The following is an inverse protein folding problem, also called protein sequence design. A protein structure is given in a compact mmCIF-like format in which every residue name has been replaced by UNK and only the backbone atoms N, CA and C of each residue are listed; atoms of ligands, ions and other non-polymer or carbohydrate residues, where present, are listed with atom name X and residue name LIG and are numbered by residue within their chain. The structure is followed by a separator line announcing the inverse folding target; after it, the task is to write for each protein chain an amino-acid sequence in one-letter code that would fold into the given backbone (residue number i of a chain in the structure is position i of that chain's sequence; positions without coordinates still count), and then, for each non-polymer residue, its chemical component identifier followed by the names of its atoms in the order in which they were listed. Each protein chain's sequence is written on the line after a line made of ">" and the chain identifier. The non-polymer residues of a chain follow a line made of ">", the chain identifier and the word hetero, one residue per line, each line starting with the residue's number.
data_IF_748896342846
#
_entry.id   IF_748896342846
#
_cell.length_a   1.000
_cell.length_b   1.000
_cell.length_c   1.000
_cell.angle_alpha   90.00
_cell.angle_beta   90.00
_cell.angle_gamma   90.00
#
_symmetry.space_group_name_H-M   'P 1'
#
loop_
_entity.id
_entity.type
_entity.pdbx_description
1 polymer ?
#
# COMPACT_ATOMS: atom_id res chain seq x y z
N UNK A 1 -0.56 14.29 -19.80
CA UNK A 1 0.77 15.21 -19.18
C UNK A 1 0.49 14.57 -17.73
N UNK A 2 2.29 13.90 -17.52
CA UNK A 2 2.39 13.53 -16.23
C UNK A 2 2.41 14.52 -15.30
N UNK A 3 1.69 14.79 -14.10
CA UNK A 3 1.57 15.83 -12.75
C UNK A 3 3.01 15.85 -12.43
N UNK A 4 2.99 17.22 -12.42
CA UNK A 4 4.87 17.55 -11.97
C UNK A 4 4.39 17.42 -10.74
N UNK A 5 5.71 16.34 -9.80
CA UNK A 5 5.62 15.68 -8.50
C UNK A 5 6.12 17.19 -7.68
N UNK A 6 5.30 17.39 -6.60
CA UNK A 6 5.90 18.51 -5.76
C UNK A 6 6.24 17.75 -4.30
N UNK A 7 7.61 18.78 -4.09
CA UNK A 7 7.74 18.44 -2.55
C UNK A 7 7.12 17.99 -1.46
N UNK A 8 6.65 17.18 -1.00
CA UNK A 8 5.88 17.04 0.20
C UNK A 8 6.70 16.94 1.68
N UNK A 9 7.06 18.26 2.00
CA UNK A 9 7.62 18.68 3.30
C UNK A 9 7.34 17.59 4.18
N UNK A 10 6.14 16.94 4.77
CA UNK A 10 5.51 16.28 5.80
C UNK A 10 6.41 14.56 5.43
N UNK A 11 5.98 14.31 4.21
CA UNK A 11 6.53 12.89 4.02
C UNK A 11 8.04 13.08 4.27
N UNK A 12 8.84 14.07 3.85
CA UNK A 12 10.53 13.95 3.69
C UNK A 12 11.41 14.62 5.24
N UNK A 13 10.27 14.82 5.98
CA UNK A 13 10.39 15.25 7.97
C UNK A 13 10.34 13.83 8.38
N UNK A 14 9.10 12.89 8.02
CA UNK A 14 9.13 11.39 8.60
C UNK A 14 8.86 10.50 7.10
N UNK A 15 9.96 10.01 6.36
CA UNK A 15 9.46 9.13 5.66
C UNK A 15 9.82 7.78 6.30
N UNK A 16 8.91 6.95 5.19
CA UNK A 16 8.29 5.53 5.45
C UNK A 16 10.04 4.46 5.86
N UNK A 17 10.97 5.44 5.90
CA UNK A 17 12.69 4.60 6.60
C UNK A 17 13.20 4.88 7.50
N UNK A 18 12.16 6.08 7.78
CA UNK A 18 12.85 6.77 9.12
C UNK A 18 13.59 5.98 10.40
N UNK A 19 12.65 5.32 10.42
CA UNK A 19 13.57 4.18 11.72
C UNK A 19 14.39 2.75 11.22
N UNK A 20 14.99 3.24 10.03
CA UNK A 20 16.18 2.42 9.79
C UNK A 20 15.87 1.08 9.79
N UNK A 21 14.84 0.59 10.02
CA UNK A 21 14.41 -1.48 10.62
C UNK A 21 13.83 -1.85 9.63
N UNK A 22 14.46 -3.66 9.21
CA UNK A 22 14.38 -4.33 7.86
C UNK A 22 12.72 -4.22 7.35
N UNK A 23 12.40 -4.57 6.19
CA UNK A 23 11.29 -4.29 5.63
C UNK A 23 9.64 -5.37 6.01
N UNK A 24 10.24 -6.57 6.66
CA UNK A 24 9.63 -7.85 6.76
C UNK A 24 9.03 -7.43 8.34
N UNK A 25 7.77 -6.49 9.09
CA UNK A 25 7.83 -6.00 10.15
C UNK A 25 6.10 -6.33 10.16
N UNK A 26 5.55 -6.01 11.12
CA UNK A 26 4.57 -5.98 11.19
C UNK A 26 4.08 -4.12 11.03
N UNK A 27 5.18 -3.43 12.24
CA UNK A 27 5.17 -2.01 12.13
C UNK A 27 3.78 -1.20 12.40
N UNK A 28 2.74 -1.78 12.60
CA UNK A 28 1.82 -1.10 12.74
C UNK A 28 1.15 -0.16 14.21
N UNK A 29 1.23 1.05 14.36
CA UNK A 29 1.10 2.00 15.60
C UNK A 29 -0.41 2.25 15.32
N UNK A 30 -0.81 2.53 16.23
CA UNK A 30 -2.44 2.76 16.55
C UNK A 30 -2.82 4.38 16.41
N UNK A 31 -3.78 4.84 15.90
CA UNK A 31 -4.18 6.27 15.61
C UNK A 31 -5.23 6.57 15.65
N UNK A 32 -5.95 7.77 15.53
CA UNK A 32 -7.07 8.05 15.73
C UNK A 32 -7.99 7.51 14.63
N UNK A 33 -9.45 7.58 15.34
CA UNK A 33 -10.20 6.79 14.66
C UNK A 33 -10.82 8.25 13.10
N UNK A 34 -10.52 9.27 13.77
CA UNK A 34 -10.71 9.98 12.73
C UNK A 34 -9.65 10.53 11.47
N UNK A 35 -8.34 9.52 11.70
CA UNK A 35 -7.19 9.44 11.39
C UNK A 35 -7.22 8.12 10.23
N UNK A 36 -8.32 7.35 10.28
CA UNK A 36 -8.63 5.98 9.84
C UNK A 36 -8.28 6.03 8.13
N UNK A 37 -9.53 7.03 7.85
CA UNK A 37 -8.57 7.45 6.09
C UNK A 37 -7.48 8.60 5.81
N UNK A 38 -7.65 8.80 4.81
CA UNK A 38 -6.25 9.90 4.90
C UNK A 38 -7.81 11.19 4.03
N UNK A 39 -7.08 12.21 4.31
CA UNK A 39 -8.16 13.27 3.89
C UNK A 39 -8.19 13.28 2.31
N UNK A 40 -9.13 14.33 2.22
CA UNK A 40 -10.93 13.91 0.78
C UNK A 40 -9.35 13.62 -0.39
N UNK A 41 -10.20 12.68 -1.24
CA UNK A 41 -9.28 12.36 -2.46
C UNK A 41 -9.42 13.49 -3.51
N UNK A 42 -7.90 13.41 -3.97
CA UNK A 42 -7.93 14.76 -5.08
C UNK A 42 -8.58 14.41 -6.32
N UNK A 43 -9.09 15.22 -7.13
CA UNK A 43 -9.68 15.09 -8.63
C UNK A 43 -9.28 14.22 -9.49
N UNK A 44 -7.71 14.24 -9.78
CA UNK A 44 -6.76 13.40 -10.61
C UNK A 44 -6.71 11.71 -10.04
N UNK A 45 -7.14 11.44 -8.87
CA UNK A 45 -6.92 10.37 -8.25
C UNK A 45 -8.45 9.43 -8.40
N UNK A 46 -9.64 10.35 -7.99
CA UNK A 46 -10.95 10.38 -8.35
C UNK A 46 -11.69 10.00 -9.78
N UNK A 47 -10.64 10.34 -10.58
CA UNK A 47 -10.77 10.50 -12.11
C UNK A 47 -10.33 9.00 -12.78
N UNK A 48 -8.72 8.54 -12.08
CA UNK A 48 -7.98 7.52 -12.23
C UNK A 48 -8.83 6.69 -12.31
N UNK A 49 -9.77 6.67 -10.26
CA UNK A 49 -10.55 5.47 -9.83
C UNK A 49 -11.54 5.09 -10.69
N UNK A 50 -12.20 6.54 -10.90
CA UNK A 50 -13.82 6.33 -12.35
C UNK A 50 -13.03 5.59 -13.45
N UNK A 51 -12.34 6.31 -14.10
CA UNK A 51 -12.03 5.43 -15.39
C UNK A 51 -12.16 3.99 -15.35
N UNK A 52 -11.40 3.49 -14.32
CA UNK A 52 -10.63 2.15 -13.77
C UNK A 52 -12.40 1.20 -13.49
N UNK A 53 -13.12 1.92 -12.39
CA UNK A 53 -14.28 1.62 -12.29
C UNK A 53 -15.27 0.86 -13.56
N UNK A 54 -15.13 1.95 -14.40
CA UNK A 54 -16.10 2.07 -15.74
C UNK A 54 -15.69 1.49 -16.98
N UNK A 55 -14.66 1.47 -16.64
CA UNK A 55 -14.11 0.73 -17.69
C UNK A 55 -12.85 -0.40 -17.58
N UNK A 56 -12.75 -0.91 -16.31
CA UNK A 56 -11.83 -1.96 -15.88
C UNK A 56 -12.42 -2.69 -14.42
N UNK A 57 -13.82 -2.62 -14.76
CA UNK A 57 -14.30 -3.03 -13.34
C UNK A 57 -13.62 -4.60 -12.58
N UNK A 58 -14.33 -5.39 -13.74
CA UNK A 58 -13.38 -6.71 -13.17
C UNK A 58 -12.29 -7.12 -12.69
N UNK A 59 -11.48 -6.14 -13.14
CA UNK A 59 -10.04 -6.31 -13.16
C UNK A 59 -9.98 -5.65 -11.65
N UNK A 60 -10.08 -4.30 -11.04
CA UNK A 60 -10.37 -3.74 -9.79
C UNK A 60 -11.01 -4.26 -9.20
N UNK A 61 -12.52 -4.50 -8.86
CA UNK A 61 -13.37 -4.92 -8.07
C UNK A 61 -13.63 -6.29 -8.30
N UNK A 62 -13.43 -6.73 -7.03
CA UNK A 62 -13.89 -8.56 -6.85
C UNK A 62 -14.42 -8.18 -5.28
N UNK A 63 -15.52 -9.17 -5.36
CA UNK A 63 -16.77 -9.79 -4.11
C UNK A 63 -16.61 -10.61 -4.46
N UNK A 64 -16.72 -11.95 -2.95
CA UNK A 64 -17.49 -13.14 -3.08
C UNK A 64 -19.05 -13.11 -2.88
N UNK A 65 -19.50 -13.65 -3.10
CA UNK A 65 -20.96 -14.15 -2.76
C UNK A 65 -21.34 -13.61 -1.08
N UNK A 66 -20.25 -13.46 -0.43
CA UNK A 66 -20.89 -14.06 0.70
C UNK A 66 -20.22 -12.50 1.41
N UNK A 67 -20.09 -11.72 0.86
CA UNK A 67 -19.32 -10.19 1.15
C UNK A 67 -20.24 -9.64 1.44
N UNK A 68 -21.28 -9.29 1.18
CA UNK A 68 -22.20 -7.91 1.11
C UNK A 68 -22.50 -7.65 2.51
N UNK A 69 -22.95 -8.19 3.81
CA UNK A 69 -22.74 -7.26 5.02
C UNK A 69 -21.70 -7.24 5.05
N UNK A 70 -20.49 -7.62 4.92
CA UNK A 70 -19.45 -6.86 5.41
C UNK A 70 -19.34 -5.58 4.88
N UNK A 71 -19.62 -5.01 3.55
CA UNK A 71 -19.53 -3.93 2.48
C UNK A 71 -20.51 -2.77 3.08
N UNK A 72 -21.93 -3.57 3.55
CA UNK A 72 -22.65 -2.62 4.23
C UNK A 72 -22.58 -2.00 5.49
N UNK A 73 -22.38 -3.27 6.22
CA UNK A 73 -21.22 -2.87 7.74
C UNK A 73 -19.99 -1.42 7.92
N UNK A 74 -19.30 -1.87 6.40
CA UNK A 74 -18.13 -0.74 6.36
C UNK A 74 -18.83 0.39 5.23
N UNK A 75 -20.20 0.53 4.60
CA UNK A 75 -20.25 1.82 4.59
C UNK A 75 -20.99 2.80 5.38
N UNK A 76 -21.55 2.22 6.89
CA UNK A 76 -21.74 2.61 8.49
C UNK A 76 -20.06 4.06 8.20
N UNK A 77 -19.32 4.14 8.10
CA UNK A 77 -17.53 4.30 8.07
C UNK A 77 -17.37 5.26 6.98
N UNK A 78 -18.02 4.77 5.94
CA UNK A 78 -17.58 5.50 4.06
C UNK A 78 -18.87 6.16 3.94
N UNK A 79 -19.13 7.18 3.89
CA UNK A 79 -19.96 7.97 3.19
C UNK A 79 -19.78 7.93 1.21
N UNK A 80 -20.85 7.18 0.55
CA UNK A 80 -20.90 6.70 -0.73
C UNK A 80 -22.10 7.05 -1.54
N UNK A 81 -22.55 7.54 -2.72
CA UNK A 81 -23.41 7.14 -3.90
C UNK A 81 -23.37 5.81 -3.90
N UNK A 82 -24.50 4.86 -4.05
CA UNK A 82 -24.96 3.85 -4.66
C UNK A 82 -24.80 3.87 -6.28
N UNK A 83 -23.89 3.93 -6.68
CA UNK A 83 -23.31 4.44 -8.29
C UNK A 83 -22.50 2.96 -9.07
N UNK A 84 -22.49 1.66 -8.19
CA UNK A 84 -22.03 0.66 -8.60
C UNK A 84 -22.46 -0.69 -7.93
N UNK A 85 -22.47 -1.72 -8.47
CA UNK A 85 -22.96 -2.72 -8.16
C UNK A 85 -22.58 -3.55 -6.78
N UNK A 86 -21.08 -3.21 -6.73
CA UNK A 86 -20.73 -3.87 -5.08
C UNK A 86 -20.21 -2.34 -4.29
N UNK A 87 -21.04 -2.03 -2.85
CA UNK A 87 -21.05 -1.10 -2.10
C UNK A 87 -19.42 -0.65 -2.40
N UNK A 88 -18.57 -1.61 -2.16
CA UNK A 88 -17.32 -1.64 -2.07
C UNK A 88 -16.37 -0.28 -2.79
N UNK A 89 -16.72 -0.40 -4.40
CA UNK A 89 -16.78 0.62 -5.43
C UNK A 89 -17.19 1.86 -5.22
N UNK A 90 -18.49 2.29 -5.11
CA UNK A 90 -19.22 3.30 -4.54
C UNK A 90 -18.06 3.61 -3.34
N UNK A 91 -17.50 2.77 -2.47
CA UNK A 91 -17.12 3.62 -1.36
C UNK A 91 -15.69 4.08 -1.65
N UNK A 92 -14.71 3.41 -2.20
CA UNK A 92 -13.87 3.74 -3.24
C UNK A 92 -13.50 4.82 -3.74
N UNK A 93 -14.73 5.35 -4.25
CA UNK A 93 -14.53 7.25 -4.70
C UNK A 93 -14.56 8.04 -3.60
N UNK A 94 -14.85 7.55 -2.97
CA UNK A 94 -14.82 8.38 -0.95
C UNK A 94 -13.74 8.60 -0.83
N UNK A 95 -12.65 7.97 -1.00
CA UNK A 95 -11.47 7.95 -0.46
C UNK A 95 -10.30 7.94 -1.15
N UNK A 96 -9.01 8.13 -0.93
CA UNK A 96 -7.97 7.65 -1.83
C UNK A 96 -7.49 6.62 -1.24
N UNK A 97 -7.53 5.67 -0.36
CA UNK A 97 -7.29 4.33 -0.63
C UNK A 97 -7.94 3.62 -1.32
N UNK A 98 -7.27 2.08 -1.77
CA UNK A 98 -7.89 1.44 -1.94
C UNK A 98 -8.31 0.45 -0.68
N UNK A 99 -9.38 -0.18 -0.93
CA UNK A 99 -9.94 -0.79 -0.49
C UNK A 99 -10.25 -2.39 -0.20
N UNK A 100 -9.66 -2.88 0.56
CA UNK A 100 -9.49 -4.75 1.14
C UNK A 100 -10.56 -5.08 2.39
N UNK A 101 -11.35 -6.07 2.23
CA UNK A 101 -12.18 -6.19 3.57
C UNK A 101 -11.82 -7.70 3.74
N UNK A 102 -11.24 -7.94 4.92
CA UNK A 102 -10.90 -9.40 5.12
C UNK A 102 -11.43 -9.83 6.10
N UNK A 103 -12.03 -11.11 6.61
CA UNK A 103 -12.54 -12.04 7.51
C UNK A 103 -11.20 -11.38 8.77
N UNK A 104 -11.90 -11.15 10.24
CA UNK A 104 -10.65 -10.96 11.22
C UNK A 104 -10.46 -12.21 12.22
N UNK A 105 -11.41 -13.29 11.77
CA UNK A 105 -11.44 -14.50 12.49
C UNK A 105 -11.11 -15.75 11.40
N UNK A 106 -10.91 -17.06 11.38
CA UNK A 106 -10.62 -18.13 10.36
C UNK A 106 -9.74 -18.29 9.92
N UNK A 107 -9.88 -18.25 8.66
CA UNK A 107 -8.78 -18.05 7.56
C UNK A 107 -8.40 -16.70 6.77
N UNK A 108 -8.98 -15.81 7.25
CA UNK A 108 -8.66 -14.32 6.87
C UNK A 108 -8.90 -14.50 5.31
N UNK A 109 -10.00 -14.69 5.44
CA UNK A 109 -10.08 -14.90 3.57
C UNK A 109 -10.28 -13.20 3.42
N UNK A 110 -9.71 -13.15 1.99
CA UNK A 110 -9.89 -11.74 1.24
C UNK A 110 -11.56 -11.71 0.89
N UNK A 111 -12.86 -11.26 1.49
CA UNK A 111 -13.92 -11.15 1.07
C UNK A 111 -14.76 -10.29 -0.28
N UNK A 112 -14.15 -8.76 0.22
CA UNK A 112 -14.43 -7.96 -0.96
C UNK A 112 -13.23 -6.77 -1.25
N UNK A 113 -12.89 -6.31 -2.25
CA UNK A 113 -12.29 -4.97 -2.54
C UNK A 113 -11.81 -4.71 -3.56
N UNK A 114 -11.71 -2.82 -3.78
CA UNK A 114 -11.55 -2.09 -4.87
C UNK A 114 -10.26 -2.01 -4.63
N UNK A 115 -9.38 -2.18 -5.86
CA UNK A 115 -7.85 -1.45 -5.69
C UNK A 115 -6.90 -1.63 -6.89
N UNK A 116 -7.39 0.00 -7.35
CA UNK A 116 -7.12 0.74 -8.52
C UNK A 116 -5.34 1.06 -8.65
N UNK A 117 -4.97 0.77 -7.48
CA UNK A 117 -3.45 1.19 -7.56
C UNK A 117 -2.71 -0.29 -6.97
N UNK A 118 -2.72 -1.67 -7.47
CA UNK A 118 -1.89 -2.76 -6.90
C UNK A 118 -0.33 -2.45 -7.26
N UNK A 119 0.56 -2.88 -6.28
CA UNK A 119 2.06 -3.12 -6.69
C UNK A 119 2.28 -4.70 -6.81
N UNK A 120 2.21 -4.61 -8.12
CA UNK A 120 2.27 -6.21 -8.78
C UNK A 120 1.75 -7.41 -7.88
N UNK A 121 0.54 -7.10 -7.88
CA UNK A 121 -0.60 -8.22 -8.00
C UNK A 121 -1.94 -7.72 -8.42
N UNK A 122 -2.42 -8.80 -8.89
CA UNK A 122 -3.66 -9.18 -9.73
C UNK A 122 -4.70 -9.64 -8.49
N UNK A 123 -5.83 -9.04 -8.23
CA UNK A 123 -7.30 -8.88 -7.35
C UNK A 123 -7.66 -10.48 -7.64
N UNK A 124 -8.06 -10.62 -9.04
CA UNK A 124 -8.21 -11.82 -9.42
C UNK A 124 -7.87 -12.95 -8.74
N UNK A 125 -6.58 -12.55 -8.72
CA UNK A 125 -6.24 -14.28 -8.56
C UNK A 125 -5.78 -14.13 -6.19
N UNK A 126 -6.44 -13.36 -6.07
CA UNK A 126 -6.31 -13.16 -4.35
C UNK A 126 -8.18 -13.12 -3.67
N UNK A 127 -9.22 -12.52 -4.49
CA UNK A 127 -10.23 -12.47 -3.84
C UNK A 127 -9.82 -14.22 -3.81
N UNK A 128 -11.24 -14.93 -2.24
CA UNK A 128 -11.78 -15.92 -1.78
C UNK A 128 -10.50 -16.40 -1.17
N UNK A 129 -8.81 -15.91 -1.46
CA UNK A 129 -7.77 -16.41 -0.84
C UNK A 129 -7.16 -16.21 0.51
N UNK A 130 -6.98 -17.15 1.53
CA UNK A 130 -6.70 -16.70 2.84
C UNK A 130 -5.29 -15.54 2.65
N UNK A 131 -5.62 -14.79 4.12
CA UNK A 131 -4.23 -13.99 4.08
C UNK A 131 -2.63 -14.67 3.64
N UNK A 132 -2.62 -15.73 4.12
CA UNK A 132 -1.01 -16.64 3.83
C UNK A 132 -0.73 -16.80 2.33
N UNK A 133 -2.50 -16.95 1.45
CA UNK A 133 -2.30 -17.47 0.22
C UNK A 133 -1.47 -16.02 -0.46
N UNK A 134 -2.04 -15.36 -0.27
CA UNK A 134 -2.10 -13.72 -0.74
C UNK A 134 -1.10 -13.48 -0.88
N UNK A 135 -0.35 -14.22 0.27
CA UNK A 135 1.37 -12.90 0.62
C UNK A 135 2.60 -14.46 0.20
N UNK A 136 1.95 -15.28 -0.36
CA UNK A 136 2.77 -16.02 -0.65
C UNK A 136 4.02 -15.79 -2.00
N UNK A 137 3.87 -15.55 -2.79
CA UNK A 137 4.35 -14.83 -3.61
C UNK A 137 5.91 -14.00 -3.22
N UNK A 138 5.35 -13.49 -1.64
CA UNK A 138 6.95 -12.76 -0.96
C UNK A 138 7.60 -13.77 -0.46
N UNK A 139 8.50 -14.19 -0.74
CA UNK A 139 9.56 -14.89 -0.06
C UNK A 139 9.64 -14.48 1.60
N UNK A 140 9.36 -15.86 2.57
CA UNK A 140 10.52 -15.24 3.49
C UNK A 140 8.97 -14.89 4.51
N UNK A 141 7.97 -13.70 4.17
CA UNK A 141 7.12 -13.07 4.62
C UNK A 141 6.52 -13.48 5.64
N UNK A 142 6.03 -14.55 5.14
CA UNK A 142 5.11 -15.93 6.19
C UNK A 142 5.19 -16.13 7.01
N UNK A 143 6.76 -16.75 7.01
CA UNK A 143 7.74 -17.46 8.03
C UNK A 143 8.38 -16.57 9.05
N UNK A 144 8.72 -15.09 8.61
CA UNK A 144 9.18 -14.01 9.00
C UNK A 144 7.71 -12.99 10.04
N UNK A 145 6.94 -13.23 9.16
CA UNK A 145 5.79 -12.33 10.04
C UNK A 145 4.27 -12.76 10.21
N UNK A 146 4.28 -13.75 9.32
CA UNK A 146 2.63 -14.25 8.83
C UNK A 146 1.57 -14.60 9.95
N UNK A 147 2.17 -15.09 11.35
CA UNK A 147 1.58 -15.52 12.60
C UNK A 147 1.54 -14.18 13.29
N UNK A 148 2.40 -13.15 13.10
CA UNK A 148 2.40 -11.87 14.05
C UNK A 148 0.81 -11.36 12.99
N UNK A 149 0.85 -11.01 11.85
CA UNK A 149 -0.02 -10.57 10.94
C UNK A 149 -1.55 -10.67 11.49
N UNK A 150 -1.97 -12.58 11.49
CA UNK A 150 -2.95 -13.33 11.76
C UNK A 150 -3.28 -12.98 12.59
N UNK A 151 -2.39 -12.97 13.81
CA UNK A 151 -3.15 -12.88 15.59
C UNK A 151 -3.11 -11.26 15.84
N UNK A 152 -2.63 -10.29 14.96
CA UNK A 152 -2.90 -8.96 15.15
C UNK A 152 -4.16 -9.22 15.03
N UNK A 153 -4.56 -9.25 13.60
CA UNK A 153 -6.26 -9.54 12.85
C UNK A 153 -7.18 -9.59 13.32
N UNK A 154 -6.79 -10.82 14.53
CA UNK A 154 -8.13 -11.81 14.98
C UNK A 154 -7.81 -11.13 16.21
N UNK A 155 -7.36 -10.29 17.13
CA UNK A 155 -6.97 -9.40 18.54
C UNK A 155 -7.36 -7.80 18.32
N UNK A 156 -7.35 -7.51 16.92
CA UNK A 156 -7.75 -5.93 16.80
C UNK A 156 -8.47 -5.27 17.93
N UNK A 157 -8.97 -4.76 18.81
CA UNK A 157 -9.80 -4.31 19.28
C UNK A 157 -10.80 -3.59 17.94
N UNK A 158 -12.17 -3.05 18.53
CA UNK A 158 -13.00 -2.87 17.10
C UNK A 158 -12.64 -1.65 17.08
N UNK A 159 -13.08 -1.06 16.36
CA UNK A 159 -13.38 0.41 15.92
C UNK A 159 -11.43 1.36 16.11
N UNK A 160 -10.79 0.06 16.69
CA UNK A 160 -9.54 1.31 16.91
C UNK A 160 -8.84 1.08 15.52
N UNK A 161 -8.51 1.59 14.72
CA UNK A 161 -7.76 2.03 13.51
C UNK A 161 -5.90 1.65 14.08
N UNK A 162 -5.15 1.02 13.00
CA UNK A 162 -3.79 1.10 13.38
C UNK A 162 -3.55 1.72 11.87
N UNK A 163 -1.99 2.00 11.56
CA UNK A 163 -1.52 2.60 10.51
C UNK A 163 -0.18 1.99 10.58
N UNK A 164 0.82 1.80 9.34
CA UNK A 164 2.03 1.72 8.66
C UNK A 164 2.47 2.04 7.45
N UNK A 165 3.37 2.10 7.53
CA UNK A 165 3.80 2.73 5.75
C UNK A 165 4.77 1.47 5.32
N UNK A 166 4.50 1.69 4.04
CA UNK A 166 5.49 0.79 3.31
C UNK A 166 6.33 1.55 2.20
N UNK A 167 7.16 0.82 0.92
CA UNK A 167 7.84 1.61 0.16
C UNK A 167 8.38 1.22 -0.59
N UNK A 168 8.50 1.80 -1.76
CA UNK A 168 9.03 1.00 -3.20
C UNK A 168 10.16 2.04 -3.68
N UNK A 169 10.82 1.96 -4.95
CA UNK A 169 11.04 2.30 -5.40
C UNK A 169 11.02 2.20 -6.98
N UNK A 170 10.27 3.01 -7.89
CA UNK A 170 10.06 2.48 -9.23
C UNK A 170 10.44 3.54 -10.12
N UNK A 171 10.24 3.29 -11.67
CA UNK A 171 10.58 3.89 -12.76
C UNK A 171 9.56 4.84 -12.79
N UNK A 172 8.81 4.95 -13.01
CA UNK A 172 7.37 5.68 -13.08
C UNK A 172 6.27 5.98 -12.17
N UNK A 173 5.22 6.64 -12.17
CA UNK A 173 4.22 7.28 -11.58
C UNK A 173 2.64 6.37 -11.82
N UNK A 174 3.18 5.39 -12.36
CA UNK A 174 1.93 4.48 -12.73
C UNK A 174 1.53 3.89 -11.44
N UNK A 175 -0.08 4.08 -11.07
CA UNK A 175 -0.84 3.36 -9.83
C UNK A 175 -0.72 2.18 -10.29
N UNK A 176 -1.24 1.68 -11.35
CA UNK A 176 -1.39 -0.35 -11.27
C UNK A 176 -0.28 -0.85 -12.27
N UNK A 177 0.07 -1.50 -11.61
CA UNK A 177 1.42 -2.44 -11.78
C UNK A 177 0.56 -3.70 -11.55
N UNK A 178 0.48 -4.60 -12.35
CA UNK A 178 -0.42 -6.08 -11.90
C UNK A 178 0.93 -6.86 -12.35
N UNK A 179 2.26 -6.80 -12.81
CA UNK A 179 2.95 -7.39 -12.64
C UNK A 179 4.36 -7.07 -12.76
N UNK A 180 5.20 -7.81 -11.58
CA UNK A 180 6.88 -6.77 -11.20
C UNK A 180 7.30 -6.32 -12.58
N UNK A 181 7.89 -4.87 -12.61
CA UNK A 181 8.73 -3.96 -13.02
C UNK A 181 10.27 -5.00 -12.91
N UNK A 182 10.90 -5.73 -14.39
CA UNK A 182 12.02 -6.11 -14.26
C UNK A 182 13.38 -4.93 -13.57
N UNK A 183 13.26 -3.77 -13.77
CA UNK A 183 14.00 -2.82 -13.88
C UNK A 183 13.73 -1.30 -13.95
N UNK A 184 14.06 -0.38 -13.01
CA UNK A 184 13.56 0.90 -13.76
C UNK A 184 14.18 1.32 -14.99
N UNK A 185 13.95 1.72 -16.06
CA UNK A 185 14.44 3.53 -16.87
C UNK A 185 14.57 4.08 -16.27
N UNK A 186 15.70 4.73 -17.15
CA UNK A 186 16.31 6.03 -17.10
C UNK A 186 17.40 6.35 -16.26
N UNK A 187 17.72 7.45 -15.24
CA UNK A 187 18.99 7.83 -14.54
C UNK A 187 18.12 7.61 -12.91
N UNK A 188 18.24 7.30 -11.84
CA UNK A 188 18.08 6.88 -10.66
C UNK A 188 17.34 8.38 -10.04
N UNK A 189 17.94 9.06 -10.08
CA UNK A 189 17.79 10.69 -9.96
C UNK A 189 16.13 11.32 -10.56
N UNK A 190 15.92 10.21 -11.52
CA UNK A 190 14.13 10.48 -12.22
C UNK A 190 13.01 9.26 -11.74
N UNK A 191 13.82 8.17 -10.70
CA UNK A 191 13.30 7.57 -9.99
C UNK A 191 12.19 7.98 -9.25
N UNK A 192 11.03 7.22 -9.23
CA UNK A 192 10.37 7.76 -8.06
C UNK A 192 10.24 6.76 -6.62
N UNK A 193 10.01 7.41 -5.91
CA UNK A 193 9.52 6.59 -4.38
C UNK A 193 7.77 6.55 -4.36
N UNK A 194 7.64 5.20 -4.69
CA UNK A 194 5.88 4.95 -4.20
C UNK A 194 5.63 4.93 -2.86
N UNK A 195 5.67 5.35 -1.78
CA UNK A 195 5.15 5.23 -0.44
C UNK A 195 3.54 4.59 -0.35
N UNK A 196 2.90 3.56 0.45
CA UNK A 196 1.92 3.26 0.82
C UNK A 196 1.46 3.52 2.14
N UNK A 197 1.03 4.38 2.33
CA UNK A 197 0.35 4.65 4.00
C UNK A 197 -0.72 3.44 4.02
N UNK A 198 -0.47 2.20 4.61
CA UNK A 198 -1.64 0.82 5.02
C UNK A 198 -2.30 1.31 6.31
N UNK A 199 -3.42 1.16 6.42
CA UNK A 199 -4.23 0.92 7.62
C UNK A 199 -4.78 -0.25 7.77
N UNK A 200 -5.14 -0.57 9.02
CA UNK A 200 -6.11 -2.16 9.41
C UNK A 200 -6.51 -1.22 10.68
N UNK A 201 -8.34 -1.69 10.18
CA UNK A 201 -9.20 -1.30 11.38
C UNK A 201 -10.18 -2.73 11.25
N UNK A 202 -9.96 -3.31 12.27
CA UNK A 202 -11.48 -4.34 12.62
C UNK A 202 -12.19 -3.07 13.04
N UNK A 203 -13.54 -2.93 12.00
CA UNK A 203 -15.20 -2.30 12.04
C UNK A 203 -15.73 -2.93 12.79
N UNK A 204 -16.09 -4.30 12.51
CA UNK A 204 -16.58 -5.61 13.28
C UNK A 204 -16.04 -6.56 13.85
N UNK A 205 -17.06 -7.41 14.43
CA UNK A 205 -16.82 -8.67 15.24
C UNK A 205 -16.12 -9.21 14.14
N UNK A 206 -16.52 -9.58 13.03
CA UNK A 206 -16.51 -10.43 11.62
C UNK A 206 -15.18 -10.05 10.61
N UNK A 207 -15.22 -8.67 10.89
CA UNK A 207 -14.57 -7.90 9.47
C UNK A 207 -13.39 -6.89 9.79
N UNK A 208 -12.59 -6.72 9.15
CA UNK A 208 -11.13 -5.81 9.04
C UNK A 208 -11.50 -5.57 7.41
N UNK A 209 -11.20 -3.76 8.12
CA UNK A 209 -10.83 -3.58 6.08
C UNK A 209 -9.34 -3.10 6.40
N UNK A 210 -8.11 -3.63 5.20
CA UNK A 210 -7.19 -3.15 5.40
C UNK A 210 -6.92 -2.16 3.78
N UNK A 211 -6.85 -0.98 4.32
CA UNK A 211 -7.10 0.35 3.13
C UNK A 211 -5.49 0.95 2.81
N UNK A 212 -5.03 1.00 1.82
CA UNK A 212 -4.08 1.60 1.23
C UNK A 212 -3.48 2.30 0.55
N UNK A 213 -3.27 3.80 0.90
CA UNK A 213 -3.28 5.19 0.15
C UNK A 213 -1.53 5.35 -0.63
N UNK A 214 -1.56 5.19 -1.68
CA UNK A 214 -0.29 5.30 -2.90
C UNK A 214 -0.01 6.60 -2.94
N UNK A 215 1.24 7.08 -2.74
CA UNK A 215 1.73 8.36 -2.78
C UNK A 215 3.24 8.63 -3.19
N UNK A 216 3.38 9.13 -4.31
CA UNK A 216 4.41 9.36 -5.13
C UNK A 216 5.66 10.69 -4.37
N UNK A 217 6.92 10.56 -4.82
CA UNK A 217 7.64 11.46 -4.34
C UNK A 217 9.06 11.43 -5.50
N UNK A 218 9.80 12.27 -5.98
CA UNK A 218 10.83 11.97 -7.04
C UNK A 218 11.70 12.08 -5.65
N UNK A 219 12.64 10.43 -5.88
CA UNK A 219 13.97 10.34 -5.44
C UNK A 219 14.85 11.30 -5.40
N UNK A 220 14.91 11.88 -6.24
CA UNK A 220 15.90 13.28 -6.65
C UNK A 220 15.32 14.44 -5.25
N UNK A 221 14.10 14.15 -4.94
CA UNK A 221 14.04 15.76 -3.70
C UNK A 221 15.12 15.48 -2.39
N UNK A 222 15.01 14.17 -2.36
CA UNK A 222 15.94 13.92 -1.31
C UNK A 222 17.44 14.60 -1.02
N UNK A 223 17.94 15.29 -2.01
CA UNK A 223 18.75 16.13 -1.81
C UNK A 223 18.38 17.26 -1.07
N UNK A 224 17.55 17.70 -0.36
CA UNK A 224 16.80 18.43 0.13
C UNK A 224 17.18 18.04 1.72
N UNK A 225 17.10 17.24 2.05
CA UNK A 225 16.69 16.15 3.36
C UNK A 225 18.09 14.97 3.68
N UNK A 226 18.45 15.64 4.44
CA UNK A 226 19.86 14.84 4.61
C UNK A 226 19.15 13.71 5.66
N UNK A 227 18.75 13.99 6.38
CA UNK A 227 18.43 12.85 7.84
C UNK A 227 17.47 11.58 6.97
N UNK A 228 16.62 12.03 5.58
CA UNK A 228 16.01 11.32 5.28
C UNK A 228 17.23 10.00 4.29
N UNK A 229 17.88 10.86 3.69
CA UNK A 229 19.56 10.68 2.71
C UNK A 229 19.98 9.01 3.54
N UNK A 230 20.42 9.52 4.54
CA UNK A 230 21.04 8.66 5.56
C UNK A 230 19.95 7.71 5.87
N UNK A 231 19.03 7.58 6.23
CA UNK A 231 17.90 6.91 7.18
C UNK A 231 17.90 6.00 5.64
N UNK A 232 17.51 6.56 4.76
CA UNK A 232 17.23 5.59 3.30
C UNK A 232 18.42 4.64 3.33
N UNK A 233 19.66 5.53 3.28
CA UNK A 233 21.27 4.00 3.47
C UNK A 233 20.92 3.17 3.56
N UNK A 234 20.90 3.27 4.99
CA UNK A 234 21.06 2.84 6.31
C UNK A 234 19.71 1.56 6.35
N UNK A 235 18.61 1.96 5.94
CA UNK A 235 17.87 0.76 5.70
C UNK A 235 17.53 0.01 4.51
N UNK A 236 18.14 0.77 3.54
CA UNK A 236 18.54 -0.33 2.15
C UNK A 236 19.81 -1.14 2.80
N UNK A 237 20.59 -0.82 3.40
CA UNK A 237 22.47 -1.91 3.83
C UNK A 237 21.71 -2.79 5.31
N UNK A 238 20.12 -3.29 5.60
CA UNK A 238 19.92 -4.02 6.29
C UNK A 238 18.87 -4.88 5.47
N UNK A 239 18.62 -5.03 3.99
CA UNK A 239 17.62 -5.70 3.63
C UNK A 239 18.12 -7.08 3.84
N UNK A 240 17.74 -8.08 3.61
CA UNK A 240 18.41 -9.43 3.47
C UNK A 240 18.42 -9.75 2.08
N UNK A 241 18.91 -10.84 1.79
CA UNK A 241 19.01 -11.34 0.30
C UNK A 241 17.71 -11.59 -0.32
N UNK A 242 16.56 -11.65 0.44
CA UNK A 242 15.50 -12.14 -0.20
C UNK A 242 14.82 -10.84 -0.43
N UNK A 243 14.85 -9.69 0.49
CA UNK A 243 13.95 -8.41 0.59
C UNK A 243 14.93 -7.85 -0.48
N UNK A 244 16.11 -7.75 -1.04
CA UNK A 244 16.89 -7.69 -1.97
C UNK A 244 16.79 -8.15 -3.27
N UNK A 245 15.81 -9.38 -3.52
CA UNK A 245 15.07 -9.94 -4.44
C UNK A 245 14.03 -9.29 -4.71
N UNK A 246 13.31 -8.68 -4.03
CA UNK A 246 11.97 -8.54 -4.10
C UNK A 246 12.18 -7.16 -4.34
N UNK A 247 13.26 -6.54 -3.87
CA UNK A 247 13.21 -4.88 -4.06
C UNK A 247 13.60 -4.81 -5.22
N UNK A 248 14.07 -5.82 -5.99
CA UNK A 248 14.01 -5.64 -7.53
C UNK A 248 15.78 -6.10 -7.93
N UNK A 249 16.53 -7.08 -7.22
CA UNK A 249 18.04 -6.88 -7.15
C UNK A 249 18.60 -6.11 -6.48
N UNK A 250 20.39 -6.99 -6.84
CA UNK A 250 21.36 -6.51 -5.95
C UNK A 250 21.65 -5.26 -6.73
N UNK A 251 22.14 -5.67 -8.48
CA UNK A 251 21.64 -4.07 -9.57
C UNK A 251 21.15 -3.07 -8.75
N UNK A 252 19.43 -2.76 -8.75
CA UNK A 252 19.40 -1.91 -8.53
C UNK A 252 19.59 -1.49 -7.05
N UNK A 253 19.50 -2.16 -5.94
CA UNK A 253 20.91 -1.59 -4.90
C UNK A 253 21.61 -0.91 -5.13
N UNK A 254 22.45 -1.62 -5.19
CA UNK A 254 23.77 -0.71 -5.79
C UNK A 254 23.76 0.48 -6.19
N UNK A 255 23.19 0.80 -7.21
CA UNK A 255 22.96 1.88 -8.04
C UNK A 255 21.90 3.14 -7.33
N UNK A 256 21.30 2.72 -6.23
CA UNK A 256 20.39 3.64 -5.99
C UNK A 256 21.39 4.22 -4.64
N UNK A 257 22.48 3.00 -3.61
CA UNK A 257 23.20 3.29 -3.27
C UNK A 257 24.60 4.17 -3.43
N UNK A 258 24.86 4.03 -5.09
CA UNK A 258 25.95 4.90 -5.35
C UNK A 258 25.22 6.17 -5.92
N UNK A 259 24.15 6.50 -5.70
CA UNK A 259 23.58 7.60 -6.10
C UNK A 259 23.07 8.87 -5.22
N UNK A 260 22.84 8.13 -4.04
CA UNK A 260 22.75 8.35 -2.78
C UNK A 260 24.53 9.14 -1.84
N UNK A 261 25.44 8.10 -2.27
CA UNK A 261 27.03 8.38 -2.03
C UNK A 261 27.24 9.36 -2.89
N UNK A 262 26.93 9.65 -4.05
CA UNK A 262 27.20 10.53 -5.05
C UNK A 262 26.76 12.03 -4.52
N UNK A 263 25.75 12.62 -3.87
CA UNK A 263 25.11 13.51 -3.41
C UNK A 263 25.63 14.02 -2.56
N UNK A 264 25.96 15.47 -2.94
CA UNK A 264 27.13 16.06 -1.69
C UNK A 264 26.14 16.27 -0.79
N UNK A 265 26.78 16.59 1.26
CA UNK A 265 26.53 16.33 1.98
C UNK A 265 26.13 18.07 2.02
#
# INVERSE_FOLDING_TARGET
>A
MSQELVVNLKFWSNPPWSDAKGKYRLGLKPIKTQDWFDTSIDEELKKHKKELLDNSYSTVVRATSCSLEAQELLSKHIEASNSYKDPIASMSLSVPDDLCIIESTGEQKLLAASVCSPSYWNLKEKIGEPLRAIHKPVKTLNEKIGNPIERFISNAPVGKPFMRENWFIHGDTKRMHLKSEKFPSGQVSEWIIRSERETLCRYDDKYSLFAINVRFQKLSFINEFNDAKESLKNSLLLLDKDEVAYFGGQLKLDLILSYLDSLKT
#
